data_IF_618029440230
#
_entry.id   IF_618029440230
#
_cell.length_a   1.000
_cell.length_b   1.000
_cell.length_c   1.000
_cell.angle_alpha   90.00
_cell.angle_beta   90.00
_cell.angle_gamma   90.00
#
_symmetry.space_group_name_H-M   'P 1'
#
loop_
_entity.id
_entity.type
_entity.pdbx_description
1 polymer ?
#
# COMPACT_ATOMS: atom_id res chain seq x y z
N UNK A 1 -3.01 12.05 -1.85
CA UNK A 1 -2.48 12.78 -1.32
C UNK A 1 -2.04 12.47 0.17
N UNK A 2 -2.72 11.65 0.75
CA UNK A 2 -2.14 10.91 1.71
C UNK A 2 -2.16 12.12 2.93
N UNK A 3 -3.54 12.88 3.02
CA UNK A 3 -2.59 14.35 4.58
C UNK A 3 -1.89 15.02 3.61
N UNK A 4 -1.69 14.49 2.44
CA UNK A 4 -0.15 15.59 1.53
C UNK A 4 0.74 15.23 1.86
N UNK A 5 0.91 13.68 2.63
CA UNK A 5 2.16 13.24 3.02
C UNK A 5 2.83 12.61 1.98
N UNK A 6 1.73 11.80 1.05
CA UNK A 6 2.33 11.12 -0.36
C UNK A 6 2.85 12.02 -1.57
N UNK A 7 4.04 11.52 -2.10
CA UNK A 7 5.17 11.81 -2.91
C UNK A 7 4.25 12.39 -4.40
N UNK A 8 2.72 11.86 -4.47
CA UNK A 8 2.30 12.32 -5.83
C UNK A 8 1.43 13.74 -5.60
N UNK A 9 1.36 13.79 -4.13
CA UNK A 9 0.58 15.14 -3.90
C UNK A 9 1.15 16.03 -4.04
N UNK A 10 0.79 17.33 -4.81
CA UNK A 10 1.20 18.66 -5.61
C UNK A 10 0.47 19.99 -4.85
N UNK A 11 1.56 21.00 -5.11
CA UNK A 11 0.97 22.85 -4.71
C UNK A 11 -0.87 22.58 -4.57
N UNK A 12 -1.45 22.55 -6.24
CA UNK A 12 -2.53 22.72 -6.55
C UNK A 12 -3.51 21.33 -6.11
N UNK A 13 -2.99 20.32 -5.10
CA UNK A 13 -3.64 19.70 -4.47
C UNK A 13 -4.05 20.23 -3.49
N UNK A 14 -3.06 20.70 -2.62
CA UNK A 14 -3.28 21.67 -0.98
C UNK A 14 -4.39 22.90 -1.20
N UNK A 15 -3.32 23.70 -2.81
CA UNK A 15 -4.57 25.04 -2.72
C UNK A 15 -6.48 24.37 -3.12
N UNK A 16 -6.53 23.63 -3.61
CA UNK A 16 -7.76 23.25 -4.10
C UNK A 16 -8.22 22.40 -3.00
N UNK A 17 -7.80 21.60 -1.77
CA UNK A 17 -8.15 21.13 -0.61
C UNK A 17 -8.85 22.16 0.59
N UNK A 18 -7.55 23.49 0.82
CA UNK A 18 -8.30 24.50 1.07
C UNK A 18 -8.83 25.58 1.21
N UNK A 19 -9.37 25.89 -0.50
CA UNK A 19 -10.12 26.24 -0.78
C UNK A 19 -11.45 25.47 -0.83
N UNK A 20 -11.58 24.27 -0.84
CA UNK A 20 -12.41 23.28 -0.90
C UNK A 20 -13.28 23.54 0.80
N UNK A 21 -11.95 23.33 1.56
CA UNK A 21 -12.40 23.30 3.35
C UNK A 21 -13.10 24.30 3.57
N UNK A 22 -12.57 25.57 3.02
CA UNK A 22 -13.52 26.91 3.16
C UNK A 22 -15.00 26.84 2.95
N UNK A 23 -15.04 26.19 1.43
CA UNK A 23 -16.82 26.14 0.60
C UNK A 23 -17.52 25.45 1.74
N UNK A 24 -16.74 24.13 2.58
CA UNK A 24 -17.57 23.82 3.50
C UNK A 24 -17.75 23.39 4.44
N UNK A 25 -16.73 24.97 5.12
CA UNK A 25 -16.98 25.05 6.60
C UNK A 25 -16.21 24.02 7.50
N UNK A 26 -15.24 23.74 7.05
CA UNK A 26 -14.38 22.76 7.45
C UNK A 26 -13.18 23.77 7.99
N UNK A 27 -12.99 24.26 9.07
CA UNK A 27 -12.05 24.80 10.01
C UNK A 27 -10.99 24.03 9.98
N UNK A 28 -10.76 23.07 10.54
CA UNK A 28 -9.62 21.66 10.63
C UNK A 28 -9.53 20.82 9.40
N UNK A 29 -9.42 20.70 8.55
CA UNK A 29 -9.34 19.65 7.29
C UNK A 29 -8.38 18.77 7.46
N UNK A 30 -7.33 18.52 8.26
CA UNK A 30 -6.19 17.96 8.27
C UNK A 30 -6.91 16.78 9.52
N UNK A 31 -7.52 17.13 10.84
CA UNK A 31 -8.05 16.70 12.15
C UNK A 31 -9.04 15.62 10.68
N UNK A 32 -10.04 16.67 10.11
CA UNK A 32 -11.37 15.54 9.18
C UNK A 32 -10.08 14.27 8.12
N UNK A 33 -9.23 14.99 7.77
CA UNK A 33 -8.52 13.79 6.80
C UNK A 33 -7.73 12.71 8.41
N UNK A 34 -7.44 12.96 9.26
CA UNK A 34 -6.94 12.10 10.31
C UNK A 34 -8.17 11.00 10.69
N UNK A 35 -9.40 11.60 10.94
CA UNK A 35 -10.79 10.77 11.51
C UNK A 35 -10.98 9.69 10.26
N UNK A 36 -11.08 10.81 8.37
CA UNK A 36 -11.41 9.91 7.55
C UNK A 36 -10.21 8.05 7.37
N UNK A 37 -9.40 8.72 7.99
CA UNK A 37 -8.07 7.75 7.70
C UNK A 37 -8.86 6.52 9.20
N UNK A 38 -8.64 6.94 10.44
CA UNK A 38 -8.96 6.02 11.47
C UNK A 38 -9.85 5.20 11.10
N UNK A 39 -11.46 6.01 10.84
CA UNK A 39 -12.39 5.28 10.19
C UNK A 39 -11.86 4.40 8.62
N UNK A 40 -11.00 4.71 8.00
CA UNK A 40 -10.35 3.40 6.55
C UNK A 40 -9.81 2.59 7.47
N UNK A 41 -8.97 2.98 8.53
CA UNK A 41 -8.15 1.49 9.12
C UNK A 41 -8.66 0.73 9.97
N UNK A 42 -10.28 0.88 10.06
CA UNK A 42 -11.14 -0.35 10.49
C UNK A 42 -11.17 -1.37 9.88
N UNK A 43 -9.85 -1.98 9.61
CA UNK A 43 -8.85 -3.49 9.36
C UNK A 43 -10.03 -4.72 9.68
N UNK A 44 -10.12 -4.49 10.93
CA UNK A 44 -10.89 -5.50 11.88
C UNK A 44 -11.97 -6.22 11.64
N UNK A 45 -12.98 -5.30 10.92
CA UNK A 45 -14.46 -5.72 10.86
C UNK A 45 -14.63 -6.42 9.17
N UNK A 46 -13.65 -5.89 8.41
CA UNK A 46 -13.12 -6.62 7.22
C UNK A 46 -12.38 -8.55 7.12
N UNK A 47 -12.96 -9.03 5.87
CA UNK A 47 -12.22 -10.27 6.17
C UNK A 47 -10.67 -10.35 5.27
N UNK A 48 -9.70 -11.14 5.56
CA UNK A 48 -8.55 -10.79 4.74
C UNK A 48 -8.45 -10.59 3.22
N UNK A 49 -9.50 -11.15 2.39
CA UNK A 49 -9.64 -10.90 1.50
C UNK A 49 -9.95 -9.68 0.87
N UNK A 50 -11.02 -9.33 1.62
CA UNK A 50 -11.36 -8.27 1.08
C UNK A 50 -10.63 -6.64 1.75
N UNK A 51 -9.91 -7.43 2.40
CA UNK A 51 -8.45 -6.23 2.28
C UNK A 51 -7.43 -6.02 1.60
N UNK A 52 -6.91 -7.36 1.41
CA UNK A 52 -6.39 -7.71 0.18
C UNK A 52 -6.87 -7.15 -1.17
N UNK A 53 -7.77 -7.19 -1.43
CA UNK A 53 -8.35 -6.62 -2.61
C UNK A 53 -8.81 -5.37 -2.73
N UNK A 54 -8.66 -4.66 -1.45
CA UNK A 54 -9.78 -3.17 -1.08
C UNK A 54 -8.70 -2.62 -2.18
N UNK A 55 -7.56 -2.30 -2.18
CA UNK A 55 -7.06 -1.49 -3.55
C UNK A 55 -5.89 -2.52 -3.97
N UNK A 56 -6.24 -3.40 -4.44
CA UNK A 56 -6.00 -4.72 -5.57
C UNK A 56 -5.55 -3.86 -7.12
N UNK A 57 -4.39 -4.35 -7.96
CA UNK A 57 -3.93 -4.01 -9.16
C UNK A 57 -3.54 -4.76 -9.79
N UNK A 58 -3.90 -5.50 -10.99
CA UNK A 58 -2.79 -6.61 -11.47
C UNK A 58 -1.72 -5.91 -12.45
N UNK A 59 -0.89 -5.82 -12.96
CA UNK A 59 0.33 -5.46 -14.00
C UNK A 59 0.81 -6.58 -14.85
N UNK A 60 0.95 -6.34 -15.84
CA UNK A 60 1.98 -6.89 -16.54
C UNK A 60 3.14 -6.42 -16.65
N UNK A 61 4.32 -7.25 -16.66
CA UNK A 61 5.72 -6.89 -16.38
C UNK A 61 6.87 -8.10 -17.34
N UNK A 62 7.11 -7.48 -18.37
CA UNK A 62 8.05 -8.76 -18.88
C UNK A 62 6.99 -9.77 -19.22
N UNK A 63 6.24 -10.16 -19.45
CA UNK A 63 5.24 -11.45 -19.65
C UNK A 63 5.07 -11.88 -17.87
N UNK A 64 5.35 -11.36 -17.01
CA UNK A 64 4.86 -11.50 -15.63
C UNK A 64 3.69 -11.15 -15.27
N UNK A 65 2.29 -11.57 -15.04
CA UNK A 65 1.50 -10.85 -13.78
C UNK A 65 1.59 -11.16 -12.97
N UNK A 66 1.64 -9.63 -12.27
CA UNK A 66 2.09 -9.08 -11.07
C UNK A 66 1.38 -8.71 -10.04
N UNK A 67 0.47 -8.62 -8.79
CA UNK A 67 -0.63 -8.05 -8.73
C UNK A 67 -0.18 -7.04 -6.98
N UNK A 68 -0.76 -6.08 -6.95
CA UNK A 68 -0.27 -5.04 -6.00
C UNK A 68 -0.79 -4.58 -5.47
N UNK A 69 -1.16 -5.00 -4.28
CA UNK A 69 -2.78 -3.99 -3.03
C UNK A 69 -2.21 -3.19 -2.38
N UNK A 70 -2.53 -2.17 -1.82
CA UNK A 70 -2.14 -1.05 -1.14
C UNK A 70 -3.27 -1.28 0.29
N UNK A 71 -2.93 -1.23 1.60
CA UNK A 71 -3.71 -0.66 2.82
C UNK A 71 -2.84 0.54 3.66
N UNK A 72 -3.93 1.99 3.84
CA UNK A 72 -3.52 2.74 4.18
C UNK A 72 -3.76 2.66 5.51
N UNK A 73 -2.76 2.89 6.64
CA UNK A 73 -3.35 2.95 7.89
C UNK A 73 -2.58 3.99 8.58
N UNK A 74 -3.34 4.19 10.02
CA UNK A 74 -2.82 5.27 10.90
C UNK A 74 -1.45 4.62 11.46
N UNK A 75 -1.51 3.72 11.83
CA UNK A 75 -0.52 2.90 12.80
C UNK A 75 -0.56 1.25 12.14
N UNK A 76 0.64 0.65 11.97
CA UNK A 76 0.72 -0.64 11.39
C UNK A 76 0.44 -1.76 12.87
N UNK A 77 0.67 -1.42 13.98
CA UNK A 77 0.14 -2.61 14.75
C UNK A 77 -1.08 -3.03 14.51
N UNK A 78 -2.07 -2.58 14.32
CA UNK A 78 -3.67 -2.93 13.83
C UNK A 78 -3.39 -4.27 13.37
N UNK A 79 -2.05 -4.62 12.36
CA UNK A 79 -1.59 -5.72 11.50
C UNK A 79 -1.06 -6.77 11.71
N UNK A 80 -0.45 -7.02 13.27
CA UNK A 80 0.28 -7.40 14.19
C UNK A 80 0.38 -8.86 14.41
N UNK A 81 -1.51 -8.87 13.97
CA UNK A 81 -2.29 -10.35 15.01
C UNK A 81 -2.57 -10.75 13.54
N UNK A 82 -2.57 -10.52 12.34
CA UNK A 82 -3.03 -10.85 11.11
C UNK A 82 -2.49 -11.13 10.09
N UNK A 83 -0.86 -10.87 9.85
CA UNK A 83 -0.13 -10.98 9.18
C UNK A 83 0.05 -12.11 7.98
N UNK A 84 -0.51 -13.46 9.06
CA UNK A 84 -0.40 -14.71 8.55
C UNK A 84 -1.21 -14.90 8.02
N UNK A 85 -2.59 -14.52 8.10
CA UNK A 85 -3.98 -14.94 7.48
C UNK A 85 -3.88 -13.62 6.35
N UNK A 86 -3.32 -12.71 6.16
CA UNK A 86 -3.09 -11.80 4.85
C UNK A 86 -1.98 -12.65 4.06
N UNK A 87 -1.21 -13.45 4.62
CA UNK A 87 -0.09 -13.91 3.83
C UNK A 87 -0.79 -15.79 2.74
N UNK A 88 -1.69 -15.80 4.02
CA UNK A 88 -2.57 -17.11 3.08
C UNK A 88 -3.59 -16.27 2.25
N UNK A 89 -4.08 -15.42 2.11
CA UNK A 89 -4.74 -14.65 1.22
C UNK A 89 -3.99 -14.40 0.05
N UNK A 90 -3.24 -13.73 0.38
CA UNK A 90 -1.92 -13.22 -0.76
C UNK A 90 -2.08 -14.84 -1.74
N UNK A 91 -1.11 -15.42 -0.93
CA UNK A 91 -1.11 -17.06 -2.02
C UNK A 91 -2.57 -17.34 -2.64
N UNK A 92 -3.36 -17.85 -2.12
CA UNK A 92 -4.98 -17.85 -2.45
C UNK A 92 -5.11 -16.85 -4.16
N UNK A 93 -4.38 -15.89 -3.78
CA UNK A 93 -4.83 -14.68 -5.12
C UNK A 93 -3.90 -14.99 -6.03
N UNK A 94 -2.52 -15.10 -5.46
CA UNK A 94 -1.51 -15.77 -6.52
C UNK A 94 -1.73 -16.65 -7.09
N UNK A 95 -2.33 -18.18 -6.62
CA UNK A 95 -2.97 -19.11 -7.14
C UNK A 95 -4.03 -18.79 -8.19
N UNK A 96 -5.27 -18.52 -7.68
CA UNK A 96 -6.09 -18.13 -8.36
C UNK A 96 -6.31 -17.16 -9.65
N UNK A 97 -5.34 -16.36 -10.11
CA UNK A 97 -5.32 -15.61 -11.08
C UNK A 97 -3.74 -15.75 -11.51
N UNK A 98 -3.33 -17.15 -11.45
CA UNK A 98 -1.91 -17.40 -12.08
C UNK A 98 -0.94 -16.61 -12.10
N UNK A 99 -0.59 -15.86 -10.69
CA UNK A 99 0.18 -14.59 -10.78
C UNK A 99 1.79 -15.28 -10.31
N UNK A 100 2.59 -14.63 -11.18
CA UNK A 100 4.21 -15.10 -10.70
C UNK A 100 4.02 -14.24 -9.32
N UNK A 101 3.48 -13.03 -8.95
CA UNK A 101 3.63 -12.48 -7.93
C UNK A 101 2.17 -11.70 -7.51
N UNK A 102 2.59 -11.86 -6.10
CA UNK A 102 1.34 -10.73 -5.27
C UNK A 102 2.33 -10.24 -4.18
N UNK A 103 1.92 -8.64 -4.36
CA UNK A 103 2.44 -7.71 -3.04
C UNK A 103 1.54 -7.21 -2.35
N UNK A 104 1.54 -6.91 -0.75
CA UNK A 104 0.25 -6.18 -0.32
C UNK A 104 1.35 -4.68 0.48
N UNK A 105 0.93 -3.58 0.39
CA UNK A 105 1.70 -2.70 0.64
C UNK A 105 0.84 -2.01 2.09
N UNK A 106 1.93 -2.42 3.26
CA UNK A 106 0.77 -2.60 4.57
C UNK A 106 1.62 -0.61 4.93
N UNK A 107 0.84 0.20 4.59
CA UNK A 107 1.60 2.34 4.26
C UNK A 107 0.81 2.15 5.88
N UNK A 108 2.20 2.91 6.19
CA UNK A 108 1.68 3.68 7.70
C UNK A 108 1.99 5.24 7.53
N UNK A 109 0.91 5.73 7.56
CA UNK A 109 0.65 7.30 7.77
C UNK A 109 1.68 8.00 8.65
N UNK A 110 1.88 7.70 9.58
CA UNK A 110 2.51 8.15 10.50
C UNK A 110 3.92 8.40 10.72
N UNK A 111 4.33 6.97 10.58
CA UNK A 111 6.00 7.01 10.40
C UNK A 111 6.08 6.85 8.57
N UNK A 112 5.34 7.33 7.95
CA UNK A 112 5.81 7.33 6.46
C UNK A 112 6.39 6.47 5.63
N UNK A 113 5.91 5.86 6.24
CA UNK A 113 6.76 4.41 5.16
C UNK A 113 5.74 2.74 4.93
N UNK A 114 6.08 1.93 4.16
CA UNK A 114 5.47 0.62 3.75
C UNK A 114 6.11 -0.39 4.43
N UNK A 115 5.66 -1.20 5.22
CA UNK A 115 6.00 -2.53 5.08
C UNK A 115 5.10 -3.54 3.97
N UNK A 116 6.02 -4.03 3.19
CA UNK A 116 5.78 -4.47 2.19
C UNK A 116 5.55 -6.02 2.24
N UNK A 117 4.93 -6.56 2.03
CA UNK A 117 4.66 -8.17 1.88
C UNK A 117 4.58 -8.55 0.93
N UNK A 118 5.38 -9.64 0.38
CA UNK A 118 5.54 -10.05 -0.82
C UNK A 118 5.62 -11.50 -0.87
N UNK A 119 4.78 -12.15 -1.81
CA UNK A 119 4.95 -13.79 -2.25
C UNK A 119 5.43 -13.26 -4.07
N UNK A 120 6.43 -14.45 -4.26
CA UNK A 120 6.77 -14.64 -5.38
C UNK A 120 7.24 -15.47 -5.97
N UNK A 121 7.42 -16.04 -7.27
CA UNK A 121 7.92 -16.88 -7.54
C UNK A 121 9.91 -16.62 -7.96
N UNK A 122 9.98 -15.53 -8.05
CA UNK A 122 11.38 -14.83 -7.93
C UNK A 122 11.79 -13.85 -6.89
N UNK A 123 11.70 -13.89 -5.34
CA UNK A 123 11.93 -13.07 -4.59
C UNK A 123 12.72 -12.33 -4.52
N UNK A 124 14.22 -12.72 -5.18
CA UNK A 124 15.43 -11.84 -5.70
C UNK A 124 15.12 -10.59 -6.34
N UNK A 125 14.18 -10.85 -7.23
CA UNK A 125 13.81 -9.88 -8.34
C UNK A 125 12.92 -8.51 -7.33
N UNK A 126 12.42 -9.00 -6.17
CA UNK A 126 11.47 -7.80 -5.41
C UNK A 126 12.87 -7.31 -4.83
N UNK A 127 13.83 -8.60 -4.12
CA UNK A 127 14.60 -8.19 -3.40
C UNK A 127 15.88 -7.14 -3.89
N UNK A 128 15.88 -7.14 -6.06
CA UNK A 128 16.73 -6.52 -6.87
C UNK A 128 15.93 -4.86 -6.81
N UNK A 129 14.74 -4.56 -6.85
CA UNK A 129 14.01 -3.50 -7.16
C UNK A 129 14.49 -2.79 -6.01
N UNK A 130 14.08 -3.37 -4.83
CA UNK A 130 14.22 -2.01 -3.73
C UNK A 130 15.41 -2.39 -3.18
N UNK A 131 16.81 -3.04 -3.15
CA UNK A 131 17.73 -3.17 -2.83
C UNK A 131 17.98 -3.55 -1.68
N UNK A 132 17.27 -4.21 -1.32
CA UNK A 132 16.85 -4.87 0.31
C UNK A 132 16.46 -6.21 0.35
N UNK A 133 16.74 -7.11 1.11
CA UNK A 133 16.58 -8.45 1.38
C UNK A 133 15.14 -8.86 1.92
N UNK A 134 14.39 -9.75 1.60
CA UNK A 134 13.12 -10.04 2.24
C UNK A 134 13.39 -10.49 3.52
N UNK A 135 12.91 -10.76 4.76
CA UNK A 135 13.03 -11.32 6.21
C UNK A 135 11.68 -11.71 6.06
N UNK A 136 10.91 -12.98 5.90
CA UNK A 136 9.89 -13.66 6.70
C UNK A 136 8.90 -13.01 5.12
N UNK A 137 9.07 -13.03 4.03
CA UNK A 137 8.68 -12.30 2.44
C UNK A 137 8.06 -11.23 3.03
N UNK A 138 8.98 -10.26 3.82
CA UNK A 138 8.45 -8.86 3.91
C UNK A 138 9.43 -7.81 4.46
N UNK A 139 9.46 -7.05 3.45
CA UNK A 139 10.73 -5.43 4.19
C UNK A 139 10.22 -4.37 4.48
N UNK A 140 10.51 -3.21 5.43
CA UNK A 140 10.28 -1.97 5.75
C UNK A 140 10.69 -1.36 4.78
N UNK A 141 10.21 -0.36 4.10
CA UNK A 141 10.65 0.70 2.33
C UNK A 141 9.97 1.88 3.62
N UNK A 142 11.23 2.55 3.38
CA UNK A 142 11.27 4.18 4.53
C UNK A 142 10.51 4.92 3.23
N UNK A 143 9.60 6.19 3.52
CA UNK A 143 8.81 7.05 2.56
C UNK A 143 8.67 6.22 1.29
N UNK A 144 8.26 5.36 1.32
CA UNK A 144 7.25 4.82 0.10
C UNK A 144 6.11 5.39 1.11
N UNK A 145 5.24 5.84 -0.23
CA UNK A 145 3.91 5.67 0.37
C UNK A 145 2.87 5.58 -0.78
N UNK A 146 3.14 5.40 -2.27
CA UNK A 146 2.82 5.18 -3.24
C UNK A 146 3.32 3.81 -4.40
N UNK A 147 2.14 3.26 -4.43
CA UNK A 147 2.26 2.02 -5.44
C UNK A 147 2.82 2.82 -6.58
N UNK A 148 1.96 3.52 -7.71
CA UNK A 148 2.24 4.46 -8.66
C UNK A 148 3.47 4.77 -8.68
N UNK A 149 4.11 5.85 -8.00
CA UNK A 149 5.21 6.28 -8.04
C UNK A 149 6.63 5.55 -7.75
N UNK A 150 6.69 4.31 -6.76
CA UNK A 150 7.73 3.71 -5.83
C UNK A 150 7.40 3.04 -5.47
N UNK A 151 7.04 2.23 -6.21
CA UNK A 151 6.60 0.55 -6.60
C UNK A 151 6.47 0.16 -7.80
N UNK A 152 5.47 0.22 -8.56
CA UNK A 152 5.45 0.08 -10.02
C UNK A 152 7.10 0.45 -10.72
N UNK A 153 7.51 1.33 -10.88
CA UNK A 153 8.29 1.84 -11.54
C UNK A 153 9.75 1.21 -11.45
N UNK A 154 10.10 0.57 -10.17
CA UNK A 154 11.19 -0.47 -9.56
C UNK A 154 10.81 -1.56 -9.84
N UNK A 155 9.44 -2.35 -9.97
CA UNK A 155 9.44 -3.68 -10.83
C UNK A 155 9.53 -3.77 -12.10
N UNK A 156 9.00 -2.82 -12.88
CA UNK A 156 9.01 -2.78 -14.35
C UNK A 156 10.91 -2.24 -14.54
N UNK A 157 11.36 -1.49 -13.84
CA UNK A 157 12.83 -2.18 -14.38
C UNK A 157 13.44 -3.53 -14.09
N UNK A 158 13.29 -4.43 -13.02
CA UNK A 158 13.52 -5.77 -13.11
C UNK A 158 12.92 -6.90 -14.08
N UNK A 159 11.43 -6.68 -14.21
CA UNK A 159 10.70 -7.66 -14.25
C UNK A 159 10.76 -6.98 -16.27
#
# INVERSE_FOLDING_TARGET
TVIFKSPTCTKEDTKACKELAKIAGIEDYKALGMEMFIVKSDVLSATKRELVLRDFKDFNMGGNKIGVGQLEVVDLSVFDNMKDELFQEMQNLKDEGERHSVLLMLTDIMQEGTQLLALSDEPSKIEDAFDKKLENNQVWLPKVMSRKKQIIPFLEKIF
#
